data_IF_358178855735
#
_entry.id   IF_358178855735
#
_cell.length_a   1.000
_cell.length_b   1.000
_cell.length_c   1.000
_cell.angle_alpha   90.00
_cell.angle_beta   90.00
_cell.angle_gamma   90.00
#
_symmetry.space_group_name_H-M   'P 1'
#
loop_
_entity.id
_entity.type
_entity.pdbx_description
1 polymer ?
#
# COMPACT_ATOMS: atom_id res chain seq x y z
N UNK A 1 8.80 -10.06 -39.92
CA UNK A 1 8.83 -9.17 -38.77
C UNK A 1 8.04 -9.60 -37.62
N UNK A 2 8.86 -9.80 -36.78
CA UNK A 2 8.59 -10.16 -35.15
C UNK A 2 7.76 -9.22 -34.58
N UNK A 3 6.79 -9.47 -34.03
CA UNK A 3 5.83 -8.90 -33.40
C UNK A 3 6.68 -8.99 -31.87
N UNK A 4 7.46 -8.54 -31.45
CA UNK A 4 7.90 -8.52 -29.89
C UNK A 4 6.75 -8.58 -29.00
N UNK A 5 6.76 -9.64 -28.16
CA UNK A 5 6.02 -9.30 -26.80
C UNK A 5 5.67 -8.73 -26.33
N UNK A 6 4.73 -7.51 -26.93
CA UNK A 6 4.64 -6.40 -26.84
C UNK A 6 4.72 -5.75 -25.00
N UNK A 7 5.47 -4.85 -24.76
CA UNK A 7 5.90 -4.58 -23.02
C UNK A 7 4.09 -3.65 -22.38
N UNK A 8 3.26 -3.30 -23.56
CA UNK A 8 1.93 -3.03 -23.48
C UNK A 8 1.13 -4.22 -23.04
N UNK A 9 1.08 -5.50 -23.73
CA UNK A 9 0.75 -6.71 -23.34
C UNK A 9 1.27 -7.52 -21.60
N UNK A 10 2.52 -7.03 -21.81
CA UNK A 10 2.75 -7.59 -20.25
C UNK A 10 2.35 -6.58 -19.04
N UNK A 11 2.41 -5.48 -19.13
CA UNK A 11 1.56 -4.37 -18.60
C UNK A 11 0.33 -4.96 -17.94
N UNK A 12 -0.59 -4.87 -19.44
CA UNK A 12 -1.80 -5.22 -19.09
C UNK A 12 -1.90 -6.85 -17.85
N UNK A 13 -0.95 -7.34 -18.55
CA UNK A 13 -1.29 -8.70 -17.86
C UNK A 13 -0.70 -8.12 -16.20
N UNK A 14 0.41 -7.89 -16.13
CA UNK A 14 0.77 -7.30 -14.80
C UNK A 14 -0.46 -6.85 -13.38
N UNK A 15 -1.25 -5.73 -14.56
CA UNK A 15 -2.20 -5.14 -13.64
C UNK A 15 -3.88 -6.10 -13.32
N UNK A 16 -3.42 -6.84 -14.58
CA UNK A 16 -4.81 -7.60 -14.40
C UNK A 16 -4.72 -8.99 -13.59
N UNK A 17 -3.16 -9.45 -12.98
CA UNK A 17 -2.85 -10.17 -11.94
C UNK A 17 -2.69 -9.54 -10.30
N UNK A 18 -2.62 -7.98 -10.57
CA UNK A 18 -1.92 -7.13 -9.39
C UNK A 18 -3.58 -7.14 -8.89
N UNK A 19 -4.63 -6.57 -9.84
CA UNK A 19 -5.91 -6.56 -9.38
C UNK A 19 -6.56 -7.72 -8.66
N UNK A 20 -6.44 -9.00 -9.21
CA UNK A 20 -6.48 -10.70 -9.03
C UNK A 20 -6.23 -10.45 -7.37
N UNK A 21 -5.17 -10.36 -7.25
CA UNK A 21 -4.68 -10.37 -6.21
C UNK A 21 -5.20 -9.61 -5.05
N UNK A 22 -5.71 -8.40 -4.93
CA UNK A 22 -5.79 -7.99 -4.66
C UNK A 22 -7.20 -7.85 -3.79
N UNK A 23 -8.09 -8.66 -4.84
CA UNK A 23 -9.59 -8.84 -4.39
C UNK A 23 -9.37 -10.29 -3.48
N UNK A 24 -8.39 -10.98 -3.50
CA UNK A 24 -8.55 -12.20 -2.96
C UNK A 24 -7.65 -12.13 -1.47
N UNK A 25 -6.59 -10.91 -1.80
CA UNK A 25 -6.33 -10.93 -0.24
C UNK A 25 -7.14 -10.28 0.28
N UNK A 26 -7.81 -9.54 -0.15
CA UNK A 26 -8.97 -9.06 0.63
C UNK A 26 -10.28 -10.09 1.50
N UNK A 27 -10.04 -11.21 0.81
CA UNK A 27 -11.12 -12.20 0.85
C UNK A 27 -10.16 -13.21 2.19
N UNK A 28 -8.80 -13.01 1.47
CA UNK A 28 -8.20 -13.95 2.85
C UNK A 28 -8.01 -12.68 4.63
N UNK A 29 -7.85 -11.87 4.16
CA UNK A 29 -8.32 -10.91 5.19
C UNK A 29 -9.33 -11.10 5.89
N UNK A 30 -10.12 -11.17 5.50
CA UNK A 30 -12.08 -11.20 5.87
C UNK A 30 -11.54 -12.92 6.68
N UNK A 31 -11.32 -13.69 5.81
CA UNK A 31 -11.42 -15.21 6.23
C UNK A 31 -10.53 -15.11 8.07
N UNK A 32 -9.14 -14.17 7.72
CA UNK A 32 -8.26 -14.22 8.82
C UNK A 32 -8.70 -13.31 10.26
N UNK A 33 -10.56 -12.79 9.45
CA UNK A 33 -10.97 -11.49 10.74
C UNK A 33 -11.61 -12.58 11.36
N UNK A 34 -12.50 -13.81 10.44
CA UNK A 34 -13.52 -14.49 10.95
C UNK A 34 -13.26 -15.66 11.10
N UNK A 35 -11.91 -15.90 11.42
CA UNK A 35 -11.59 -17.38 11.65
C UNK A 35 -11.72 -17.61 13.29
N UNK A 36 -12.52 -17.60 13.86
CA UNK A 36 -11.98 -18.25 15.13
C UNK A 36 -13.23 -19.61 15.31
N UNK A 37 -13.66 -20.26 14.54
CA UNK A 37 -14.07 -21.45 14.02
C UNK A 37 -13.66 -22.18 12.98
N UNK A 38 -13.54 -23.99 13.52
CA UNK A 38 -12.69 -25.20 13.09
C UNK A 38 -13.19 -25.64 11.65
N UNK A 39 -13.97 -25.11 11.23
CA UNK A 39 -13.90 -25.61 9.76
C UNK A 39 -13.64 -24.70 8.45
N UNK A 40 -12.90 -23.87 9.05
CA UNK A 40 -12.41 -23.40 7.61
C UNK A 40 -10.93 -23.77 6.67
N UNK A 41 -10.10 -24.28 7.69
CA UNK A 41 -9.31 -25.09 7.46
C UNK A 41 -8.90 -25.27 5.76
N UNK A 42 -9.97 -26.01 4.99
CA UNK A 42 -9.54 -26.31 3.97
C UNK A 42 -9.87 -25.14 3.10
N UNK A 43 -10.70 -24.39 3.16
CA UNK A 43 -10.80 -22.72 2.39
C UNK A 43 -9.75 -22.02 2.05
N UNK A 44 -9.38 -22.37 3.36
CA UNK A 44 -8.06 -21.30 4.23
C UNK A 44 -6.92 -21.62 2.74
N UNK A 45 -6.72 -22.97 2.84
CA UNK A 45 -5.55 -23.94 2.11
C UNK A 45 -5.49 -23.61 0.84
N UNK A 46 -6.77 -24.11 -0.05
CA UNK A 46 -6.61 -23.53 -1.04
C UNK A 46 -6.65 -21.94 -1.55
N UNK A 47 -7.18 -20.71 -0.66
CA UNK A 47 -7.06 -19.79 -0.54
C UNK A 47 -5.50 -19.09 -0.43
N UNK A 48 -4.71 -19.64 0.31
CA UNK A 48 -3.45 -19.10 0.02
C UNK A 48 -2.38 -20.15 -1.01
N UNK A 49 -2.98 -21.29 -1.75
CA UNK A 49 -2.06 -21.61 -2.42
C UNK A 49 -2.80 -21.31 -3.54
N UNK A 50 -3.62 -20.41 -3.92
CA UNK A 50 -4.29 -19.67 -4.76
C UNK A 50 -3.42 -18.43 -4.68
N UNK A 51 -3.50 -17.86 -3.89
CA UNK A 51 -2.81 -16.51 -4.09
C UNK A 51 -1.43 -16.24 -3.86
N UNK A 52 -0.64 -17.41 -3.71
CA UNK A 52 0.99 -18.08 -3.93
C UNK A 52 1.24 -18.41 -5.36
N UNK A 53 0.16 -18.77 -6.41
CA UNK A 53 0.47 -18.98 -7.80
C UNK A 53 0.26 -18.07 -8.17
N UNK A 54 -0.56 -16.88 -8.08
CA UNK A 54 -0.76 -15.64 -8.32
C UNK A 54 0.21 -14.77 -8.42
N UNK A 55 1.11 -14.87 -7.15
CA UNK A 55 1.85 -14.14 -6.80
C UNK A 55 3.52 -14.45 -7.66
N UNK A 56 3.52 -15.74 -7.96
CA UNK A 56 4.55 -16.55 -8.70
C UNK A 56 4.15 -15.76 -10.35
N UNK A 57 3.16 -15.77 -10.31
CA UNK A 57 2.95 -15.53 -12.07
C UNK A 57 3.20 -14.01 -12.12
N UNK A 58 2.55 -13.04 -11.06
CA UNK A 58 3.35 -11.52 -11.16
C UNK A 58 5.06 -11.55 -10.94
N UNK A 59 5.60 -12.45 -10.40
CA UNK A 59 6.76 -12.13 -10.84
C UNK A 59 7.45 -12.58 -11.78
N UNK A 60 6.81 -13.62 -12.25
CA UNK A 60 7.33 -14.59 -13.64
C UNK A 60 6.83 -13.30 -14.38
N UNK A 61 5.78 -12.18 -14.50
CA UNK A 61 5.71 -11.14 -15.68
C UNK A 61 6.38 -9.98 -15.62
N UNK A 62 7.06 -10.07 -14.32
CA UNK A 62 8.01 -8.78 -13.80
C UNK A 62 9.50 -9.28 -14.27
N UNK A 63 10.00 -10.61 -14.39
CA UNK A 63 10.77 -11.03 -14.77
C UNK A 63 11.53 -10.64 -16.47
N UNK A 64 10.05 -11.07 -16.86
CA UNK A 64 9.63 -11.18 -18.48
C UNK A 64 9.53 -9.36 -19.08
N UNK A 65 9.14 -8.51 -18.15
CA UNK A 65 9.41 -7.14 -18.10
C UNK A 65 10.70 -6.37 -17.99
N UNK A 66 11.36 -7.17 -17.21
CA UNK A 66 12.76 -6.88 -16.91
C UNK A 66 13.74 -7.27 -17.69
N UNK A 67 13.85 -8.58 -18.51
CA UNK A 67 14.56 -8.92 -19.63
C UNK A 67 14.66 -7.77 -21.15
N UNK A 68 12.72 -7.30 -21.11
CA UNK A 68 12.77 -6.27 -22.14
C UNK A 68 13.55 -4.80 -22.00
N UNK A 69 13.17 -4.14 -20.48
CA UNK A 69 14.26 -3.05 -20.35
C UNK A 69 15.79 -3.59 -20.39
N UNK A 70 15.82 -4.08 -19.69
CA UNK A 70 17.46 -4.80 -20.08
C UNK A 70 18.16 -4.61 -21.48
N UNK A 71 17.53 -5.11 -22.79
CA UNK A 71 17.20 -5.09 -24.25
C UNK A 71 17.54 -3.81 -24.30
N UNK A 72 17.02 -2.65 -24.04
CA UNK A 72 17.09 -1.27 -24.37
C UNK A 72 16.04 -0.33 -23.96
N UNK A 73 15.65 -0.75 -22.59
CA UNK A 73 14.22 -0.07 -22.29
C UNK A 73 14.70 1.69 -22.02
N UNK A 74 13.78 2.45 -22.58
CA UNK A 74 13.34 3.83 -21.95
C UNK A 74 13.39 4.03 -20.60
N UNK A 75 14.03 5.22 -20.14
CA UNK A 75 13.49 5.80 -18.82
C UNK A 75 12.40 5.18 -17.66
N UNK A 76 11.10 5.78 -18.75
CA UNK A 76 9.86 5.42 -18.80
C UNK A 76 9.64 4.20 -18.39
N UNK A 77 9.96 3.38 -19.45
CA UNK A 77 9.73 1.78 -19.03
C UNK A 77 10.39 1.06 -17.80
N UNK A 78 11.52 1.65 -18.00
CA UNK A 78 12.39 1.49 -16.26
C UNK A 78 11.76 1.58 -15.09
N UNK A 79 10.96 2.99 -14.93
CA UNK A 79 10.13 3.61 -13.70
C UNK A 79 9.14 2.79 -13.51
N UNK A 80 8.39 2.32 -14.38
CA UNK A 80 7.04 1.61 -14.56
C UNK A 80 7.22 -0.02 -14.45
N UNK A 81 8.48 -0.33 -14.50
CA UNK A 81 9.16 -1.97 -13.72
C UNK A 81 9.52 -1.78 -12.71
N UNK A 82 9.84 -0.82 -12.26
CA UNK A 82 10.42 -0.26 -10.74
C UNK A 82 9.11 -0.96 -9.78
N UNK A 83 8.17 0.26 -10.43
CA UNK A 83 6.74 0.28 -9.85
C UNK A 83 6.24 -1.33 -9.76
N UNK A 84 6.17 -1.55 -10.59
CA UNK A 84 5.21 -3.14 -10.63
C UNK A 84 6.14 -4.25 -9.75
N UNK A 85 7.36 -4.03 -9.67
CA UNK A 85 8.40 -4.54 -8.20
C UNK A 85 8.01 -4.35 -7.24
N UNK A 86 7.86 -3.04 -6.93
CA UNK A 86 7.77 -2.05 -5.46
C UNK A 86 5.95 -3.06 -5.33
N UNK A 87 5.24 -2.99 -6.12
CA UNK A 87 3.64 -3.70 -5.71
C UNK A 87 3.80 -5.12 -5.62
N UNK A 88 4.78 -6.00 -6.20
CA UNK A 88 5.13 -7.32 -6.10
C UNK A 88 5.42 -7.50 -4.86
N UNK A 89 6.75 -6.36 -4.10
CA UNK A 89 6.89 -6.65 -2.78
C UNK A 89 5.90 -6.73 -1.47
N UNK A 90 5.39 -5.56 -1.98
CA UNK A 90 4.53 -5.01 -0.94
C UNK A 90 3.33 -5.84 -0.97
N UNK A 91 2.33 -6.54 -2.17
CA UNK A 91 1.74 -7.78 -1.82
C UNK A 91 2.25 -9.13 -1.23
N UNK A 92 3.96 -9.29 -1.28
CA UNK A 92 3.93 -10.26 -1.22
C UNK A 92 4.22 -10.28 0.79
N UNK A 93 4.81 -8.89 1.27
CA UNK A 93 5.07 -8.77 2.12
C UNK A 93 3.59 -8.82 3.49
N UNK A 94 2.78 -8.42 2.74
CA UNK A 94 1.49 -8.54 3.16
C UNK A 94 0.67 -9.47 3.49
N UNK A 95 1.16 -10.59 2.14
CA UNK A 95 0.38 -11.77 2.90
C UNK A 95 0.97 -12.56 3.69
N UNK A 96 2.83 -12.94 3.46
CA UNK A 96 3.14 -12.83 4.69
C UNK A 96 2.49 -12.56 5.87
N UNK A 97 2.52 -11.46 6.06
CA UNK A 97 2.02 -10.75 7.17
C UNK A 97 0.75 -11.58 7.73
N UNK A 98 -0.35 -11.36 6.72
CA UNK A 98 -1.48 -12.20 7.35
C UNK A 98 -1.51 -13.80 7.29
N UNK A 99 -0.66 -14.33 7.11
CA UNK A 99 -0.46 -15.79 7.16
C UNK A 99 0.18 -15.92 8.70
N UNK A 100 1.09 -14.99 8.63
CA UNK A 100 1.27 -15.14 10.32
C UNK A 100 0.88 -14.98 11.75
N UNK A 101 -0.26 -13.84 10.84
CA UNK A 101 -1.82 -13.07 11.74
C UNK A 101 -2.46 -14.34 11.67
N UNK A 102 -2.91 -15.31 10.88
CA UNK A 102 -4.09 -16.18 11.17
C UNK A 102 -3.26 -17.59 12.13
N UNK A 103 -1.72 -17.99 11.96
CA UNK A 103 -1.37 -18.89 12.56
C UNK A 103 -0.90 -18.54 14.16
N UNK A 104 -0.57 -17.08 14.36
CA UNK A 104 -1.10 -16.82 15.76
C UNK A 104 -2.32 -16.75 16.35
N UNK A 105 -3.22 -16.64 15.88
CA UNK A 105 -5.02 -16.60 16.06
C UNK A 105 -5.05 -18.04 16.58
N UNK A 106 -4.80 -19.13 15.43
CA UNK A 106 -5.18 -20.62 15.46
C UNK A 106 -4.31 -20.93 16.48
N UNK A 107 -3.06 -20.71 17.06
CA UNK A 107 -2.11 -21.04 18.19
C UNK A 107 -3.12 -20.79 19.56
N UNK A 108 -3.53 -19.20 19.57
CA UNK A 108 -4.24 -18.83 20.51
C UNK A 108 -5.12 -19.33 20.45
N UNK A 109 -5.64 -19.97 19.36
CA UNK A 109 -7.43 -20.69 19.75
C UNK A 109 -7.09 -22.06 20.58
N UNK A 110 -6.04 -22.73 19.98
CA UNK A 110 -5.86 -24.25 20.39
C UNK A 110 -5.47 -23.88 22.20
N UNK A 111 -5.05 -23.14 22.41
CA UNK A 111 -4.30 -23.20 23.60
C UNK A 111 -5.17 -22.67 24.40
N UNK A 112 -6.29 -22.51 23.93
CA UNK A 112 -7.29 -21.78 25.24
C UNK A 112 -8.49 -22.71 24.74
N UNK A 113 -8.47 -23.87 23.88
CA UNK A 113 -9.57 -25.02 23.74
C UNK A 113 -8.46 -25.93 24.72
N UNK A 114 -7.48 -26.13 24.79
CA UNK A 114 -6.65 -27.11 25.51
C UNK A 114 -6.69 -26.72 27.10
N UNK A 115 -7.21 -25.51 27.39
CA UNK A 115 -7.23 -24.94 28.61
C UNK A 115 -8.84 -25.53 29.22
N UNK A 116 -9.56 -25.01 27.95
CA UNK A 116 -10.97 -25.38 28.67
C UNK A 116 -11.44 -26.90 28.67
N UNK A 117 -10.61 -27.43 27.68
CA UNK A 117 -10.66 -28.56 27.83
C UNK A 117 -10.37 -29.10 29.74
N UNK A 118 -9.00 -28.57 29.91
CA UNK A 118 -8.16 -28.83 30.97
C UNK A 118 -9.05 -28.48 32.62
N UNK A 119 -9.77 -27.07 32.02
CA UNK A 119 -10.89 -26.85 33.38
C UNK A 119 -12.30 -27.60 33.41
N UNK A 120 -12.20 -28.27 32.38
CA UNK A 120 -13.96 -29.20 32.07
C UNK A 120 -12.88 -30.33 32.48
N UNK A 121 -12.08 -31.20 32.67
CA UNK A 121 -11.76 -32.29 32.79
C UNK A 121 -11.61 -32.35 34.53
N UNK A 122 -11.11 -31.00 35.21
CA UNK A 122 -10.76 -30.86 37.01
C UNK A 122 -12.33 -30.63 37.39
N UNK A 123 -13.19 -29.61 36.63
CA UNK A 123 -14.60 -29.29 37.14
C UNK A 123 -15.14 -30.44 37.36
N UNK A 124 -15.31 -31.52 36.57
CA UNK A 124 -15.45 -32.97 36.35
C UNK A 124 -15.01 -34.14 37.53
N UNK A 125 -13.89 -33.43 38.18
CA UNK A 125 -13.13 -34.55 38.70
C UNK A 125 -13.45 -33.66 40.81
N UNK A 126 -14.21 -32.47 40.80
CA UNK A 126 -13.60 -31.68 41.89
C UNK A 126 -15.09 -30.71 42.23
N UNK A 127 -15.70 -31.39 42.37
CA UNK A 127 -16.65 -31.11 43.44
C UNK A 127 -16.63 -29.98 45.09
N UNK A 128 -16.07 -29.06 44.85
CA UNK A 128 -15.91 -28.24 46.14
C UNK A 128 -15.49 -26.96 45.74
N UNK A 129 -16.57 -25.91 46.01
CA UNK A 129 -16.80 -25.11 45.26
C UNK A 129 -16.15 -23.57 45.98
N UNK A 130 -15.68 -23.43 46.65
CA UNK A 130 -15.03 -22.03 47.50
C UNK A 130 -13.70 -21.67 47.16
N UNK A 131 -12.75 -23.03 47.75
CA UNK A 131 -10.84 -22.48 47.79
C UNK A 131 -10.61 -22.32 46.27
N UNK A 132 -11.26 -22.99 45.66
CA UNK A 132 -10.94 -22.49 43.79
C UNK A 132 -11.52 -21.01 43.46
N UNK A 133 -12.74 -20.70 43.64
CA UNK A 133 -13.40 -19.69 43.16
C UNK A 133 -12.19 -18.06 43.75
N UNK A 134 -11.63 -19.10 44.73
CA UNK A 134 -10.63 -17.31 45.46
C UNK A 134 -9.06 -18.30 44.79
N UNK A 135 -8.70 -18.81 44.46
CA UNK A 135 -7.42 -18.95 43.49
C UNK A 135 -7.49 -18.23 42.31
N UNK A 136 -8.87 -18.41 41.65
CA UNK A 136 -8.94 -18.32 40.55
C UNK A 136 -8.90 -17.01 40.16
N UNK A 137 -9.77 -15.90 41.69
CA UNK A 137 -10.02 -14.54 41.35
C UNK A 137 -7.96 -14.10 41.65
N UNK A 138 -7.62 -14.64 42.67
CA UNK A 138 -6.40 -13.92 42.76
C UNK A 138 -5.24 -14.59 41.38
N UNK A 139 -5.30 -15.46 40.78
CA UNK A 139 -4.56 -16.00 39.53
C UNK A 139 -4.98 -15.04 38.36
N UNK A 140 -6.77 -14.17 38.34
CA UNK A 140 -7.24 -13.30 37.33
C UNK A 140 -6.65 -11.71 38.01
N UNK A 141 -6.61 -11.71 39.36
CA UNK A 141 -6.04 -10.43 39.91
C UNK A 141 -4.50 -10.14 39.60
N UNK A 142 -3.72 -11.15 39.82
CA UNK A 142 -2.11 -11.55 39.26
C UNK A 142 -1.98 -11.10 37.39
N UNK A 143 -3.02 -11.35 36.49
CA UNK A 143 -2.97 -11.43 35.22
C UNK A 143 -3.26 -10.12 34.96
N UNK A 144 -4.19 -9.45 35.98
CA UNK A 144 -4.58 -8.01 35.15
C UNK A 144 -3.38 -6.75 35.57
N UNK A 145 -2.64 -7.23 36.52
CA UNK A 145 -1.67 -6.58 36.99
C UNK A 145 -0.49 -6.36 36.36
N UNK A 146 -0.09 -8.22 35.45
CA UNK A 146 0.31 -7.66 34.52
C UNK A 146 0.22 -6.86 33.24
N UNK A 147 -1.09 -7.37 33.40
CA UNK A 147 -2.09 -6.28 31.64
C UNK A 147 -1.42 -4.79 31.90
N UNK A 148 -1.69 -4.43 33.01
CA UNK A 148 -1.53 -2.66 33.55
C UNK A 148 -0.32 -2.43 33.51
N UNK A 149 0.75 -3.21 33.62
CA UNK A 149 2.31 -2.94 33.17
C UNK A 149 2.39 -2.93 31.55
N UNK A 150 1.93 -3.58 30.86
CA UNK A 150 2.31 -3.34 29.23
C UNK A 150 1.48 -2.31 28.78
N UNK A 151 0.24 -2.01 29.49
CA UNK A 151 -0.37 -0.91 29.32
C UNK A 151 0.60 0.77 29.75
N UNK A 152 1.04 0.87 30.80
CA UNK A 152 2.17 1.72 31.65
C UNK A 152 3.22 1.68 30.23
N UNK A 153 3.75 0.44 30.03
CA UNK A 153 4.68 0.47 29.18
C UNK A 153 4.70 1.49 27.55
N UNK A 154 3.40 1.00 27.21
CA UNK A 154 2.40 1.25 26.03
C UNK A 154 2.50 3.00 25.97
N UNK A 155 2.42 2.66 27.03
CA UNK A 155 1.53 4.81 27.29
C UNK A 155 3.31 5.50 27.49
N UNK A 156 4.05 5.09 27.88
CA UNK A 156 5.86 5.60 27.78
C UNK A 156 6.18 6.01 26.66
N UNK A 157 5.96 4.14 25.87
CA UNK A 157 6.54 4.54 24.43
C UNK A 157 5.64 5.00 23.52
N UNK A 158 4.62 5.35 23.75
CA UNK A 158 3.59 6.10 22.78
C UNK A 158 3.84 7.65 23.32
N UNK A 159 3.93 8.19 24.37
CA UNK A 159 4.66 9.65 25.25
C UNK A 159 5.91 9.98 24.11
N UNK A 160 6.95 8.94 24.43
CA UNK A 160 8.50 8.98 23.50
C UNK A 160 8.14 9.37 22.10
N UNK A 161 7.13 8.87 21.02
CA UNK A 161 6.90 8.68 20.05
C UNK A 161 5.93 10.08 19.72
N UNK A 162 5.30 10.51 20.81
CA UNK A 162 4.52 12.03 20.46
C UNK A 162 5.82 13.25 20.76
N UNK A 163 6.55 13.22 21.85
CA UNK A 163 7.91 13.83 21.86
C UNK A 163 8.45 14.32 20.73
N UNK A 164 9.17 12.68 20.46
CA UNK A 164 9.78 12.86 18.64
C UNK A 164 9.31 13.41 17.59
N UNK A 165 7.73 13.13 17.46
CA UNK A 165 6.90 13.68 16.52
C UNK A 165 6.50 15.43 16.40
N UNK A 166 6.72 15.79 17.95
CA UNK A 166 6.89 17.24 18.34
C UNK A 166 7.84 17.52 17.51
N UNK A 167 8.93 17.60 18.34
CA UNK A 167 10.20 17.68 17.32
C UNK A 167 10.46 18.05 16.12
N UNK A 168 10.35 16.37 15.39
CA UNK A 168 9.96 16.66 13.97
C UNK A 168 8.83 17.72 13.17
N UNK A 169 7.54 18.32 13.67
CA UNK A 169 6.96 19.08 13.54
C UNK A 169 7.46 20.48 13.37
N UNK A 170 8.45 20.40 14.48
CA UNK A 170 9.32 22.13 14.33
C UNK A 170 10.09 22.38 13.28
N UNK A 171 10.39 20.99 12.74
CA UNK A 171 11.57 21.17 11.37
C UNK A 171 10.60 21.00 10.54
N UNK A 172 9.24 20.58 10.24
CA UNK A 172 8.80 20.41 9.07
C UNK A 172 8.39 22.33 8.71
N UNK A 173 7.84 23.24 9.74
CA UNK A 173 7.92 24.95 9.72
C UNK A 173 8.99 25.22 9.25
N UNK A 174 9.89 25.39 9.81
CA UNK A 174 11.44 25.70 8.45
C UNK A 174 11.77 25.21 7.60
N UNK A 175 11.42 24.18 7.23
CA UNK A 175 11.18 23.39 5.52
C UNK A 175 10.45 24.25 5.11
N UNK A 176 9.20 24.57 5.35
CA UNK A 176 7.65 25.12 4.88
C UNK A 176 8.22 26.51 4.53
N UNK A 177 8.66 27.33 5.25
CA UNK A 177 9.49 28.40 5.39
C UNK A 177 11.03 28.74 4.21
N UNK A 178 11.62 27.63 3.87
CA UNK A 178 12.68 27.58 2.98
C UNK A 178 11.88 27.07 1.84
N UNK A 179 10.31 26.85 1.57
CA UNK A 179 9.69 26.44 0.54
C UNK A 179 9.63 27.47 -0.30
N UNK A 180 8.37 28.61 0.62
CA UNK A 180 8.12 29.87 0.65
C UNK A 180 8.87 30.97 -0.14
N UNK A 181 9.83 30.49 0.29
CA UNK A 181 11.13 31.77 0.01
C UNK A 181 11.48 31.33 -1.67
N UNK A 182 11.30 30.29 -2.30
CA UNK A 182 11.20 29.65 -3.50
C UNK A 182 10.38 29.90 -4.80
N UNK A 183 8.97 30.16 -4.17
CA UNK A 183 7.56 30.14 -4.92
C UNK A 183 7.71 31.32 -5.25
N UNK A 184 7.93 32.45 -4.47
CA UNK A 184 8.71 33.95 -5.86
C UNK A 184 9.02 33.55 -7.20
N UNK A 185 10.27 32.75 -7.25
CA UNK A 185 10.89 32.16 -8.23
C UNK A 185 10.30 31.74 -9.41
N UNK A 186 9.49 30.65 -9.03
CA UNK A 186 8.31 29.63 -10.21
C UNK A 186 7.65 30.97 -10.70
N UNK A 187 7.19 31.77 -10.17
CA UNK A 187 6.25 33.01 -10.58
C UNK A 187 6.96 33.69 -11.78
N UNK A 188 7.92 33.85 -11.59
CA UNK A 188 8.82 35.08 -12.58
C UNK A 188 8.85 34.14 -13.54
N UNK A 189 9.46 32.75 -13.45
CA UNK A 189 9.76 31.97 -14.89
C UNK A 189 8.34 31.60 -15.47
N UNK A 190 7.54 31.10 -15.18
CA UNK A 190 5.93 31.13 -15.55
C UNK A 190 5.24 32.37 -16.48
N UNK A 191 5.89 33.71 -15.85
CA UNK A 191 5.29 34.91 -16.34
C UNK A 191 6.17 35.37 -17.94
N UNK A 192 7.27 35.05 -17.63
CA UNK A 192 8.01 34.96 -18.89
C UNK A 192 8.12 34.00 -19.71
N UNK A 193 7.84 32.49 -19.87
CA UNK A 193 7.12 32.15 -20.64
C UNK A 193 5.65 32.70 -21.45
N UNK A 194 4.96 33.10 -20.14
CA UNK A 194 3.59 33.45 -21.29
C UNK A 194 3.77 34.73 -22.01
N UNK A 195 4.47 35.37 -21.59
CA UNK A 195 5.12 36.47 -22.49
C UNK A 195 5.82 36.29 -23.84
N UNK A 196 6.51 35.43 -24.19
CA UNK A 196 7.11 34.67 -25.14
C UNK A 196 5.94 34.41 -26.03
N UNK A 197 5.17 33.60 -25.84
CA UNK A 197 3.79 32.57 -26.18
C UNK A 197 3.31 34.02 -26.81
N UNK A 198 2.80 34.93 -26.06
CA UNK A 198 1.86 36.35 -26.37
C UNK A 198 2.76 36.71 -27.75
N UNK A 199 3.70 37.20 -27.98
CA UNK A 199 4.55 38.09 -28.69
C UNK A 199 4.36 37.30 -30.01
N UNK A 200 4.92 35.91 -29.96
CA UNK A 200 4.18 35.23 -31.25
C UNK A 200 2.85 34.91 -31.89
N UNK A 201 1.65 35.15 -31.21
CA UNK A 201 0.85 35.15 -31.84
C UNK A 201 0.26 36.62 -32.22
N UNK A 202 0.73 37.41 -31.35
CA UNK A 202 0.41 39.06 -31.88
C UNK A 202 1.25 39.46 -32.96
N UNK A 203 2.55 39.08 -33.25
CA UNK A 203 3.41 38.52 -34.74
C UNK A 203 2.36 38.00 -35.86
N UNK A 204 2.12 36.50 -35.63
CA UNK A 204 1.00 35.99 -36.34
C UNK A 204 -0.16 36.70 -36.87
N UNK A 205 -1.31 37.33 -35.95
CA UNK A 205 -2.36 37.75 -36.26
C UNK A 205 -1.83 38.77 -37.28
N UNK A 206 -0.97 39.98 -37.04
CA UNK A 206 -0.61 41.16 -37.53
C UNK A 206 -0.08 40.96 -39.52
N UNK A 207 0.51 39.64 -39.53
CA UNK A 207 0.78 39.32 -40.70
C UNK A 207 -0.77 39.01 -41.36
N UNK A 208 -1.10 38.03 -41.16
CA UNK A 208 -2.33 37.47 -41.62
C UNK A 208 -3.42 38.59 -41.82
N UNK A 209 -3.44 39.86 -40.91
CA UNK A 209 -4.14 40.49 -41.49
C UNK A 209 -3.88 41.77 -42.43
N UNK A 210 -2.17 41.98 -42.65
CA UNK A 210 -1.62 42.69 -43.61
C UNK A 210 -2.00 41.80 -44.67
N UNK A 211 -1.48 40.69 -45.01
CA UNK A 211 -1.67 39.85 -45.82
C UNK A 211 -3.16 39.78 -46.26
N UNK A 212 -4.61 39.25 -46.17
CA UNK A 212 -5.67 39.28 -46.36
C UNK A 212 -6.18 40.79 -47.01
N UNK A 213 -5.59 41.49 -45.75
CA UNK A 213 -5.80 43.47 -46.45
C UNK A 213 -5.31 43.73 -47.98
N UNK A 214 -4.39 43.31 -48.24
CA UNK A 214 -3.24 43.44 -49.74
C UNK A 214 -4.15 42.84 -50.77
N UNK A 215 -4.77 41.72 -50.12
CA UNK A 215 -5.55 40.84 -50.98
C UNK A 215 -6.81 41.30 -51.55
N UNK A 216 -7.26 41.45 -50.61
CA UNK A 216 -8.48 42.64 -50.54
C UNK A 216 -8.67 44.11 -51.71
N UNK A 217 -7.74 44.73 -51.23
CA UNK A 217 -7.06 45.69 -52.29
C UNK A 217 -6.79 45.43 -53.49
N UNK A 218 -6.14 44.13 -53.62
CA UNK A 218 -5.69 43.67 -55.54
C UNK A 218 -7.04 43.35 -55.79
N UNK A 219 -8.18 42.56 -54.81
CA UNK A 219 -9.26 42.45 -56.03
C UNK A 219 -10.14 43.47 -55.74
N UNK A 220 -10.03 44.25 -55.12
CA UNK A 220 -10.88 45.57 -55.51
C UNK A 220 -10.40 46.70 -56.85
N UNK A 221 -9.07 46.54 -56.97
CA UNK A 221 -8.86 47.38 -58.02
C UNK A 221 -8.31 46.48 -59.46
N UNK A 222 -8.64 45.58 -59.62
CA UNK A 222 -8.99 44.56 -60.73
C UNK A 222 -10.46 44.57 -61.15
#
# INVERSE_FOLDING_TARGET
>A
MEVPSSWDALRKQARKLEAQLDEQMNLYRKLVSANVSTKADATESDLESWIDRLLKQLQQVNSQMQALVSTGGSEVVSHTLNRHQEILQDLTQEFFRLRKSLRAKQEHASLLEDFKEFDRTRLDLEEGSEQHSLLKEHASISRSTGQMDNVISQAQATLGTLVLQRSTFGGINSKLSNVSSRLPTVNTILSAIKRKKSMDTLILSLVASVCTFLIVIYWLTK
#
